data_IF_533092291025
#
_entry.id   IF_533092291025
#
_cell.length_a   1.000
_cell.length_b   1.000
_cell.length_c   1.000
_cell.angle_alpha   90.00
_cell.angle_beta   90.00
_cell.angle_gamma   90.00
#
_symmetry.space_group_name_H-M   'P 1'
#
loop_
_entity.id
_entity.type
_entity.pdbx_description
1 polymer ?
#
# COMPACT_ATOMS: atom_id res chain seq x y z
N UNK A 1 -15.69 23.83 8.27
CA UNK A 1 -15.22 22.90 8.88
C UNK A 1 -14.67 21.86 7.57
N UNK A 2 -13.80 21.53 7.50
CA UNK A 2 -13.64 20.48 6.44
C UNK A 2 -11.99 19.49 7.11
N UNK A 3 -12.44 18.97 6.28
CA UNK A 3 -11.72 16.95 6.60
C UNK A 3 -10.51 17.26 6.50
N UNK A 4 -9.27 16.58 7.98
CA UNK A 4 -7.53 17.13 7.73
C UNK A 4 -7.22 15.85 6.68
N UNK A 5 -7.38 14.57 7.11
CA UNK A 5 -6.98 13.43 6.13
C UNK A 5 -7.50 12.21 6.35
N UNK A 6 -7.43 10.96 5.68
CA UNK A 6 -7.64 9.89 6.08
C UNK A 6 -7.07 9.55 6.89
N UNK A 7 -7.59 8.98 8.17
CA UNK A 7 -7.21 8.46 9.38
C UNK A 7 -6.64 7.26 9.53
N UNK A 8 -7.53 6.15 9.11
CA UNK A 8 -7.17 4.71 8.88
C UNK A 8 -8.48 4.16 8.08
N UNK A 9 -8.15 2.70 7.46
CA UNK A 9 -9.40 2.27 6.91
C UNK A 9 -9.67 0.87 7.23
N UNK A 10 -10.87 0.62 7.48
CA UNK A 10 -11.32 -1.01 7.70
C UNK A 10 -11.62 -2.10 6.40
N UNK A 11 -11.40 -2.95 6.58
CA UNK A 11 -11.34 -4.23 5.44
C UNK A 11 -12.72 -5.42 6.38
N UNK A 12 -13.41 -5.82 5.55
CA UNK A 12 -13.70 -7.27 5.53
C UNK A 12 -12.64 -8.22 5.01
N UNK A 13 -12.32 -8.93 5.32
CA UNK A 13 -11.54 -10.08 5.05
C UNK A 13 -12.15 -11.50 5.21
N UNK A 14 -11.62 -12.42 4.61
CA UNK A 14 -12.17 -13.45 4.91
C UNK A 14 -11.59 -14.28 5.93
N UNK A 15 -10.12 -13.98 6.49
CA UNK A 15 -9.73 -14.34 7.90
C UNK A 15 -8.76 -13.46 8.15
N UNK A 16 -9.47 -12.45 9.16
CA UNK A 16 -8.10 -11.63 9.55
C UNK A 16 -7.15 -11.41 10.08
N UNK A 17 -6.72 -12.88 10.50
CA UNK A 17 -5.03 -13.29 11.18
C UNK A 17 -4.91 -13.64 9.96
N UNK A 18 -5.14 -14.43 8.90
CA UNK A 18 -4.16 -14.44 7.80
C UNK A 18 -4.08 -13.34 6.88
N UNK A 19 -4.51 -12.59 6.84
CA UNK A 19 -4.67 -11.10 6.40
C UNK A 19 -3.61 -10.53 7.02
N UNK A 20 -3.88 -10.14 8.40
CA UNK A 20 -2.67 -9.76 9.68
C UNK A 20 -1.07 -10.31 9.09
N UNK A 21 -1.16 -11.82 9.32
CA UNK A 21 0.02 -11.91 8.76
C UNK A 21 0.66 -11.41 7.28
N UNK A 22 -0.07 -11.49 6.16
CA UNK A 22 0.24 -10.89 4.94
C UNK A 22 0.58 -9.24 5.18
N UNK A 23 -0.50 -8.66 5.65
CA UNK A 23 0.26 -7.26 5.60
C UNK A 23 1.42 -6.81 7.06
N UNK A 24 1.58 -7.84 7.81
CA UNK A 24 2.64 -7.77 8.58
C UNK A 24 4.11 -8.15 8.30
N UNK A 25 4.15 -9.54 7.61
CA UNK A 25 4.94 -10.28 7.06
C UNK A 25 5.68 -9.64 5.51
N UNK A 26 4.40 -8.97 4.89
CA UNK A 26 5.02 -8.52 3.52
C UNK A 26 5.12 -7.35 3.24
N UNK A 27 4.26 -6.32 3.65
CA UNK A 27 4.48 -5.11 4.03
C UNK A 27 5.01 -4.49 5.16
N UNK A 28 5.41 -4.80 6.43
CA UNK A 28 6.01 -4.62 6.93
C UNK A 28 5.19 -3.88 8.30
N UNK A 29 3.14 -3.75 8.50
CA UNK A 29 3.08 -3.33 9.22
C UNK A 29 3.16 -4.12 10.95
N UNK A 30 2.91 -3.22 11.59
CA UNK A 30 2.60 -3.91 13.28
C UNK A 30 1.66 -3.85 13.54
N UNK A 31 1.22 -5.20 14.25
CA UNK A 31 -0.16 -5.44 15.58
C UNK A 31 0.07 -4.39 16.58
N UNK A 32 -1.19 -3.43 16.40
CA UNK A 32 -1.09 -2.19 17.23
C UNK A 32 -1.90 -3.25 18.47
N UNK A 33 -3.62 -3.82 18.11
CA UNK A 33 -4.27 -4.70 18.70
C UNK A 33 -4.95 -5.70 18.05
N UNK A 34 -5.76 -6.75 18.76
CA UNK A 34 -6.41 -7.52 18.32
C UNK A 34 -7.72 -7.76 19.77
N UNK A 35 -8.91 -8.51 18.58
CA UNK A 35 -9.99 -9.31 19.10
C UNK A 35 -9.80 -10.90 18.91
N UNK A 36 -8.97 -11.16 19.46
CA UNK A 36 -8.92 -12.96 19.08
C UNK A 36 -8.26 -12.45 18.07
N UNK A 37 -8.96 -13.91 16.79
CA UNK A 37 -8.59 -14.12 15.84
C UNK A 37 -9.60 -13.40 14.88
N UNK A 38 -10.86 -12.38 15.63
CA UNK A 38 -11.68 -11.86 14.83
C UNK A 38 -11.08 -11.07 13.65
N UNK A 39 -10.33 -9.72 14.72
CA UNK A 39 -10.16 -8.32 14.09
C UNK A 39 -8.76 -8.48 14.48
N UNK A 40 -8.11 -7.49 13.55
CA UNK A 40 -6.72 -6.86 13.92
C UNK A 40 -6.74 -5.64 13.10
N UNK A 41 -5.69 -5.14 14.39
CA UNK A 41 -5.63 -3.38 14.16
C UNK A 41 -4.10 -3.29 13.78
N UNK A 42 -4.16 -2.92 12.75
CA UNK A 42 -1.99 -2.55 12.21
C UNK A 42 -2.26 -1.48 11.82
N UNK A 43 -0.49 -1.05 12.23
CA UNK A 43 -0.27 0.40 12.40
C UNK A 43 1.08 0.77 11.53
N UNK A 44 1.24 1.42 10.31
CA UNK A 44 2.26 1.16 9.08
C UNK A 44 3.38 1.99 10.45
N UNK A 45 4.63 1.23 9.76
CA UNK A 45 5.75 2.29 10.60
C UNK A 45 5.75 3.72 10.67
N UNK A 46 6.35 4.16 11.02
CA UNK A 46 6.08 5.89 11.24
C UNK A 46 5.19 6.56 11.69
N UNK A 47 3.84 5.81 11.72
CA UNK A 47 2.32 6.09 11.74
C UNK A 47 2.36 6.86 13.06
N UNK A 48 1.69 8.21 13.75
CA UNK A 48 1.03 8.38 14.61
C UNK A 48 0.15 8.31 15.07
N UNK A 49 -0.85 7.24 14.35
CA UNK A 49 -2.12 6.85 14.74
C UNK A 49 -2.04 5.48 15.90
N UNK A 50 -3.08 5.44 16.40
CA UNK A 50 -3.50 4.37 17.16
C UNK A 50 -3.43 2.81 16.01
N UNK A 51 -4.06 3.11 14.87
CA UNK A 51 -3.47 2.24 13.44
C UNK A 51 -4.37 2.59 12.54
N UNK A 52 -3.73 1.89 11.18
CA UNK A 52 -4.34 2.76 9.94
C UNK A 52 -4.76 1.84 8.79
N UNK A 53 -4.72 0.65 9.98
CA UNK A 53 -5.89 -0.54 9.06
C UNK A 53 -6.36 -1.79 10.14
N UNK A 54 -7.33 -1.62 9.53
CA UNK A 54 -9.02 -2.80 10.33
C UNK A 54 -9.21 -3.58 9.63
N UNK A 55 -8.81 -5.10 10.30
CA UNK A 55 -9.17 -6.07 8.97
C UNK A 55 -10.37 -6.70 10.21
N UNK A 56 -11.56 -7.07 9.32
CA UNK A 56 -12.49 -7.78 10.38
C UNK A 56 -12.94 -9.31 9.97
N UNK A 57 -12.67 -10.38 10.48
CA UNK A 57 -13.32 -11.49 9.70
C UNK A 57 -14.93 -11.85 9.47
N UNK A 58 -15.06 -12.00 7.92
CA UNK A 58 -16.19 -11.88 7.96
C UNK A 58 -16.72 -13.75 7.47
N UNK A 59 -15.55 -14.14 7.11
CA UNK A 59 -15.19 -15.48 6.47
C UNK A 59 -15.44 -15.71 4.59
N UNK A 60 -14.96 -16.67 4.05
CA UNK A 60 -15.04 -16.58 3.00
C UNK A 60 -16.48 -16.06 2.15
N UNK A 61 -15.86 -15.01 1.32
CA UNK A 61 -17.39 -14.36 0.64
C UNK A 61 -16.81 -14.10 -0.51
N UNK A 62 -17.40 -14.19 -1.88
CA UNK A 62 -16.76 -13.67 -3.22
C UNK A 62 -16.97 -11.87 -3.42
N UNK A 63 -16.35 -10.97 -3.13
CA UNK A 63 -16.37 -9.57 -3.58
C UNK A 63 -17.20 -9.94 -5.36
N UNK A 64 -18.58 -8.93 -5.47
CA UNK A 64 -18.46 -8.83 -6.44
C UNK A 64 -17.67 -7.90 -7.50
N UNK A 65 -16.74 -8.21 -8.69
CA UNK A 65 -15.82 -7.84 -9.48
C UNK A 65 -16.20 -6.24 -10.18
N UNK A 66 -15.87 -5.20 -10.13
CA UNK A 66 -15.98 -3.82 -10.69
C UNK A 66 -17.30 -3.36 -10.21
N UNK A 67 -17.88 -3.37 -8.82
CA UNK A 67 -18.75 -2.98 -7.91
C UNK A 67 -18.90 -1.91 -7.83
N UNK A 68 -19.43 -0.76 -7.27
CA UNK A 68 -19.50 0.45 -6.55
C UNK A 68 -18.71 0.14 -5.27
N UNK A 69 -17.62 0.91 -4.79
CA UNK A 69 -16.69 0.37 -3.44
C UNK A 69 -15.51 0.76 -3.46
N UNK A 70 -14.49 0.21 -2.69
CA UNK A 70 -13.39 0.42 -2.69
C UNK A 70 -12.69 -0.39 -4.12
N UNK A 71 -11.69 0.69 -4.61
CA UNK A 71 -10.84 0.35 -5.77
C UNK A 71 -9.53 -0.46 -5.38
N UNK A 72 -8.71 0.79 -4.44
CA UNK A 72 -7.34 0.35 -3.85
C UNK A 72 -7.44 1.54 -2.24
N UNK A 73 -6.23 1.03 -1.83
CA UNK A 73 -5.26 1.36 -0.80
C UNK A 73 -4.24 1.43 -1.14
N UNK A 74 -3.76 3.11 -1.31
CA UNK A 74 -2.46 3.01 -1.47
C UNK A 74 -1.33 3.85 -0.22
N UNK A 75 -0.50 2.92 0.04
CA UNK A 75 0.51 2.84 0.79
C UNK A 75 1.68 3.58 0.45
N UNK A 76 2.57 4.63 1.14
CA UNK A 76 3.47 4.85 0.70
C UNK A 76 4.81 4.64 1.29
N UNK A 77 5.62 4.77 0.63
CA UNK A 77 7.29 4.28 1.40
C UNK A 77 7.92 5.75 1.43
N UNK A 78 9.12 5.23 2.13
CA UNK A 78 9.90 6.82 2.19
C UNK A 78 11.57 7.01 0.96
N UNK A 79 11.69 5.71 0.39
CA UNK A 79 12.33 6.01 -0.65
C UNK A 79 12.22 5.05 -1.59
N UNK A 80 12.83 5.06 -2.90
CA UNK A 80 13.09 4.36 -4.04
C UNK A 80 13.28 2.87 -3.61
N UNK A 81 14.19 3.07 -2.60
CA UNK A 81 15.04 1.90 -2.33
C UNK A 81 14.36 0.81 -1.63
N UNK A 82 13.30 1.40 -0.35
CA UNK A 82 12.41 0.76 0.20
C UNK A 82 10.96 0.23 -1.43
N UNK A 83 10.99 1.24 -2.01
CA UNK A 83 9.82 0.49 -3.46
C UNK A 83 10.49 -0.82 -4.15
N UNK A 84 11.55 -0.46 -4.21
CA UNK A 84 12.38 -1.20 -4.93
C UNK A 84 12.33 -3.18 -4.29
N UNK A 85 12.60 -2.98 -2.95
CA UNK A 85 12.69 -3.77 -1.55
C UNK A 85 11.21 -4.66 -1.85
N UNK A 86 9.83 -3.74 -1.49
CA UNK A 86 8.75 -4.39 -1.61
C UNK A 86 8.67 -4.85 -3.08
N UNK A 87 8.82 -4.37 -4.22
CA UNK A 87 8.68 -5.12 -5.37
C UNK A 87 9.06 -6.34 -5.25
N UNK A 88 10.52 -6.69 -5.26
CA UNK A 88 11.10 -7.83 -4.84
C UNK A 88 10.26 -9.14 -3.60
N UNK A 89 9.29 -8.48 -2.61
CA UNK A 89 8.50 -9.46 -1.41
C UNK A 89 7.33 -9.55 -2.70
N UNK A 90 6.50 -8.56 -3.28
CA UNK A 90 5.58 -8.85 -3.85
C UNK A 90 5.29 -9.81 -4.75
N UNK A 91 6.78 -9.61 -5.14
CA UNK A 91 7.01 -10.68 -6.49
C UNK A 91 7.19 -12.25 -6.04
N UNK A 92 8.21 -12.20 -4.95
CA UNK A 92 8.02 -13.76 -4.34
C UNK A 92 7.22 -14.28 -3.46
N UNK A 93 6.33 -13.51 -3.17
CA UNK A 93 4.56 -14.42 -2.67
C UNK A 93 3.57 -14.03 -3.43
N UNK A 94 4.07 -13.95 -4.62
CA UNK A 94 3.04 -14.21 -6.04
C UNK A 94 1.64 -12.93 -6.15
N UNK A 95 1.79 -11.90 -5.29
CA UNK A 95 0.98 -10.70 -5.17
C UNK A 95 0.91 -9.56 -6.28
N UNK A 96 2.38 -9.26 -6.64
CA UNK A 96 2.75 -8.07 -7.33
C UNK A 96 1.63 -8.41 -8.56
N UNK A 97 0.61 -7.24 -9.19
CA UNK A 97 -0.56 -7.92 -10.57
C UNK A 97 0.40 -6.52 -11.49
N UNK A 98 1.09 -5.27 -11.19
CA UNK A 98 1.04 -4.25 -12.17
C UNK A 98 1.83 -3.26 -11.43
N UNK A 99 2.43 -2.67 -12.21
CA UNK A 99 3.53 -1.43 -12.00
C UNK A 99 3.32 -0.14 -13.01
N UNK A 100 3.27 1.23 -12.27
CA UNK A 100 3.77 2.32 -13.36
C UNK A 100 4.46 3.17 -12.77
N UNK A 101 4.27 4.45 -13.28
CA UNK A 101 5.20 5.63 -13.49
C UNK A 101 4.11 6.57 -13.86
N UNK A 102 3.19 7.27 -12.78
CA UNK A 102 2.65 8.45 -13.20
C UNK A 102 3.26 9.92 -13.19
N UNK A 103 4.52 9.26 -13.37
CA UNK A 103 5.17 10.98 -13.05
C UNK A 103 5.33 11.60 -11.70
N UNK A 104 4.53 11.80 -10.67
CA UNK A 104 4.34 12.20 -9.64
C UNK A 104 4.37 11.04 -8.52
N UNK A 105 4.29 10.15 -9.05
CA UNK A 105 4.77 8.81 -8.35
C UNK A 105 5.36 7.55 -9.06
N UNK A 106 5.54 6.46 -8.07
CA UNK A 106 6.11 5.13 -8.79
C UNK A 106 5.65 4.66 -8.23
N UNK A 107 4.88 3.66 -8.68
CA UNK A 107 3.69 2.68 -8.19
C UNK A 107 3.39 1.17 -8.25
N UNK A 108 3.59 0.53 -7.37
CA UNK A 108 3.35 -1.20 -7.81
C UNK A 108 1.59 -1.71 -6.95
N UNK A 109 1.07 -2.15 -7.55
CA UNK A 109 -0.29 -2.73 -7.59
C UNK A 109 0.00 -4.14 -7.35
N UNK A 110 -0.70 -4.34 -6.48
CA UNK A 110 -0.80 -5.89 -5.76
C UNK A 110 -2.00 -6.54 -5.10
N UNK A 111 -2.03 -7.59 -5.11
CA UNK A 111 -3.43 -7.93 -4.28
C UNK A 111 -3.20 -8.59 -3.43
N UNK A 112 -4.04 -8.65 -1.78
CA UNK A 112 -4.01 -9.30 -0.72
C UNK A 112 -4.52 -10.90 -0.64
N UNK A 113 -4.54 -11.63 0.38
CA UNK A 113 -4.82 -13.02 0.17
C UNK A 113 -6.44 -12.97 0.06
N UNK A 114 -7.32 -12.15 -0.01
CA UNK A 114 -8.92 -12.19 -0.26
C UNK A 114 -9.03 -11.44 -1.99
N UNK A 115 -7.76 -10.86 -2.68
CA UNK A 115 -8.01 -10.39 -3.53
C UNK A 115 -8.19 -9.01 -3.60
N UNK A 116 -8.24 -8.29 -2.66
CA UNK A 116 -8.27 -6.95 -2.58
C UNK A 116 -7.17 -6.11 -2.88
N UNK A 117 -7.24 -5.26 -4.14
CA UNK A 117 -6.01 -4.56 -4.82
C UNK A 117 -5.56 -3.50 -3.70
N UNK A 118 -3.93 -3.41 -3.55
CA UNK A 118 -3.89 -2.20 -3.14
C UNK A 118 -2.36 -2.04 -3.57
N UNK A 119 -2.26 -0.33 -3.65
CA UNK A 119 -1.12 -0.09 -4.19
C UNK A 119 0.05 -0.09 -2.92
N UNK A 120 1.10 0.51 -3.46
CA UNK A 120 2.28 0.97 -2.94
C UNK A 120 3.55 1.56 -3.78
N UNK A 121 3.34 2.90 -3.21
CA UNK A 121 3.99 4.14 -4.04
C UNK A 121 5.17 5.09 -3.38
N UNK A 122 6.01 5.45 -3.98
CA UNK A 122 6.81 6.26 -3.76
C UNK A 122 6.92 7.70 -4.57
N UNK A 123 6.60 8.56 -3.75
CA UNK A 123 6.15 9.81 -4.65
C UNK A 123 7.07 10.94 -4.90
N UNK A 124 7.18 11.30 -6.39
CA UNK A 124 8.16 12.42 -6.97
C UNK A 124 8.22 13.62 -6.24
N UNK A 125 10.10 14.23 -5.54
CA UNK A 125 9.57 15.33 -5.51
C UNK A 125 8.84 16.11 -5.89
N UNK A 126 8.25 17.02 -5.08
CA UNK A 126 7.45 18.20 -5.80
C UNK A 126 7.87 18.96 -6.81
N UNK A 127 9.28 19.53 -6.56
CA UNK A 127 9.88 20.20 -7.39
C UNK A 127 10.28 19.71 -8.67
N UNK A 128 10.06 18.45 -9.03
CA UNK A 128 10.32 17.56 -10.51
C UNK A 128 9.14 16.79 -10.68
N UNK A 129 8.07 17.24 -10.75
CA UNK A 129 6.71 16.88 -10.82
C UNK A 129 6.38 17.66 -12.53
N UNK A 130 5.62 16.77 -13.32
CA UNK A 130 5.86 16.76 -14.80
C UNK A 130 4.46 18.15 -15.04
N UNK A 131 4.84 19.07 -15.97
CA UNK A 131 3.16 19.94 -16.42
C UNK A 131 2.31 19.08 -16.68
N UNK A 132 2.43 17.48 -16.70
CA UNK A 132 1.22 17.06 -17.15
C UNK A 132 1.69 15.55 -16.44
N UNK A 133 0.56 14.72 -15.47
CA UNK A 133 0.46 13.30 -15.33
C UNK A 133 -0.07 12.22 -16.26
N UNK A 134 0.58 11.32 -16.42
CA UNK A 134 -0.04 10.25 -17.36
C UNK A 134 0.10 8.90 -16.69
N UNK A 135 0.25 7.54 -17.39
CA UNK A 135 0.83 6.28 -17.05
C UNK A 135 1.82 6.31 -18.29
N UNK A 136 2.90 5.69 -17.36
CA UNK A 136 4.01 5.21 -18.44
C UNK A 136 4.47 3.72 -17.89
N UNK A 137 5.00 3.12 -18.55
CA UNK A 137 6.29 1.77 -18.35
C UNK A 137 7.12 2.13 -16.83
N UNK A 138 6.82 1.76 -15.79
CA UNK A 138 7.94 1.60 -15.02
C UNK A 138 9.24 1.38 -15.21
N UNK A 139 10.57 2.68 -14.61
CA UNK A 139 11.57 2.54 -15.20
C UNK A 139 12.67 2.51 -13.46
N UNK A 140 12.67 1.79 -13.35
CA UNK A 140 12.77 1.80 -11.62
C UNK A 140 14.39 1.98 -11.40
N UNK A 141 15.59 1.43 -12.79
CA UNK A 141 17.08 2.14 -12.79
C UNK A 141 17.13 3.80 -13.31
N UNK A 142 16.29 3.78 -13.96
CA UNK A 142 16.70 5.02 -14.27
C UNK A 142 15.85 6.26 -13.09
N UNK A 143 15.11 5.81 -12.31
CA UNK A 143 14.61 6.85 -11.04
C UNK A 143 15.51 6.41 -10.15
N UNK A 144 15.87 5.27 -9.20
CA UNK A 144 17.15 5.41 -8.61
C UNK A 144 18.37 5.94 -8.67
N UNK A 145 18.68 6.06 -10.39
CA UNK A 145 19.79 6.96 -10.87
C UNK A 145 19.26 8.37 -10.46
N UNK A 146 18.82 8.70 -11.40
CA UNK A 146 17.64 10.26 -10.61
C UNK A 146 17.31 10.66 -9.29
N UNK A 147 17.20 9.60 -8.01
CA UNK A 147 16.84 10.18 -7.02
C UNK A 147 17.42 9.53 -5.95
N UNK A 148 18.44 9.06 -5.73
CA UNK A 148 19.21 7.91 -4.71
C UNK A 148 19.05 8.48 -3.67
N UNK A 149 18.30 7.74 -2.87
CA UNK A 149 17.87 7.85 -1.34
C UNK A 149 17.52 8.75 -0.71
N UNK A 150 16.66 9.56 -2.13
CA UNK A 150 15.81 10.81 -1.68
C UNK A 150 14.44 10.15 -1.05
N UNK A 151 14.43 10.78 0.52
CA UNK A 151 13.15 10.36 1.07
C UNK A 151 12.17 11.47 0.84
N UNK A 152 10.80 10.89 0.85
CA UNK A 152 9.58 12.04 -0.05
C UNK A 152 8.39 11.96 1.63
N UNK A 153 8.73 11.01 2.33
CA UNK A 153 7.72 10.50 3.47
C UNK A 153 6.62 11.92 4.29
N UNK A 154 7.89 13.07 4.01
CA UNK A 154 7.08 14.26 4.73
C UNK A 154 6.91 15.35 3.84
N UNK A 155 6.43 15.11 2.74
CA UNK A 155 6.57 16.40 1.48
C UNK A 155 4.90 16.83 1.23
#
# INVERSE_FOLDING_TARGET
MSIKRLNHAVLYVADAKLSAAFYTEVLGFAVAASMGDQAFFLRADGSDNDHDLGLFSVGARAAAPHSVGLYHLAWQVHTLEELVAMRARLVEVGSLGGESDHGVSKSLYARDPDGIEFEVMWAVPRADWPARVGTYPLDLVGALARWPGVDTADE
#
